data_IF_051132893139
#
_entry.id   IF_051132893139
#
_cell.length_a   1.000
_cell.length_b   1.000
_cell.length_c   1.000
_cell.angle_alpha   90.00
_cell.angle_beta   90.00
_cell.angle_gamma   90.00
#
_symmetry.space_group_name_H-M   'P 1'
#
loop_
_entity.id
_entity.type
_entity.pdbx_description
1 polymer ?
#
# COMPACT_ATOMS: atom_id res chain seq x y z
N UNK A 1 3.21 -22.62 10.81
CA UNK A 1 2.78 -21.61 9.94
C UNK A 1 1.55 -21.32 9.57
N UNK A 2 0.98 -19.83 10.13
CA UNK A 2 -0.30 -19.39 10.49
C UNK A 2 -0.73 -18.38 9.94
N UNK A 3 -1.91 -18.11 8.83
CA UNK A 3 -1.89 -17.13 8.40
C UNK A 3 -2.89 -16.48 9.41
N UNK A 4 -2.71 -15.22 9.33
CA UNK A 4 -3.61 -14.21 9.80
C UNK A 4 -4.36 -12.94 9.04
N UNK A 5 -5.45 -13.15 8.70
CA UNK A 5 -6.00 -11.91 8.02
C UNK A 5 -5.76 -10.58 8.74
N UNK A 6 -5.62 -9.29 8.04
CA UNK A 6 -4.84 -8.58 8.54
C UNK A 6 -6.66 -7.42 7.96
N UNK A 7 -7.25 -7.21 9.09
CA UNK A 7 -8.78 -7.22 9.12
C UNK A 7 -8.70 -5.51 8.50
N UNK A 8 -8.34 -5.30 7.33
CA UNK A 8 -8.17 -3.66 6.78
C UNK A 8 -8.15 -3.73 4.91
N UNK A 9 -8.65 -3.04 4.53
CA UNK A 9 -8.70 -2.73 3.03
C UNK A 9 -7.40 -1.55 2.44
N UNK A 10 -7.13 -1.96 1.51
CA UNK A 10 -5.80 -1.73 1.13
C UNK A 10 -6.33 -1.20 -0.45
N UNK A 11 -5.22 -0.36 -0.75
CA UNK A 11 -5.04 0.03 -2.25
C UNK A 11 -3.62 0.08 -2.69
N UNK A 12 -3.58 -0.65 -3.93
CA UNK A 12 -2.27 -0.70 -4.62
C UNK A 12 -2.16 0.96 -5.41
N UNK A 13 -1.45 1.75 -5.46
CA UNK A 13 -1.39 3.00 -6.41
C UNK A 13 0.06 3.39 -6.82
N UNK A 14 -0.25 3.56 -8.06
CA UNK A 14 1.13 4.09 -8.34
C UNK A 14 1.14 5.84 -8.33
N UNK A 15 2.23 6.41 -8.27
CA UNK A 15 2.67 7.86 -7.44
C UNK A 15 3.16 8.03 -8.13
N UNK A 16 3.51 9.95 -8.21
CA UNK A 16 4.09 10.54 -9.11
C UNK A 16 5.84 10.18 -8.17
N UNK A 17 5.87 10.18 -7.03
CA UNK A 17 7.02 10.65 -5.79
C UNK A 17 6.30 10.15 -4.66
N UNK A 18 7.23 10.01 -3.84
CA UNK A 18 6.92 9.29 -2.36
C UNK A 18 6.59 10.76 -1.41
N UNK A 19 6.43 12.08 -1.79
CA UNK A 19 6.21 12.92 -1.24
C UNK A 19 4.89 13.11 -0.07
N UNK A 20 3.98 12.29 -0.80
CA UNK A 20 2.86 12.11 -0.25
C UNK A 20 2.42 11.38 0.61
N UNK A 21 3.23 10.09 1.14
CA UNK A 21 3.06 8.98 1.76
C UNK A 21 3.24 9.05 3.60
N UNK A 22 2.60 8.57 3.99
CA UNK A 22 2.75 8.42 5.37
C UNK A 22 3.56 6.94 5.91
N UNK A 23 5.15 7.07 6.23
CA UNK A 23 6.05 6.21 6.65
C UNK A 23 5.50 5.69 7.80
N UNK A 24 4.54 6.44 8.97
CA UNK A 24 4.29 5.69 9.84
C UNK A 24 2.93 5.31 10.30
N UNK A 25 2.41 4.93 8.55
CA UNK A 25 1.05 4.16 8.91
C UNK A 25 1.68 2.77 9.38
N UNK A 26 0.20 1.77 10.02
CA UNK A 26 0.65 0.53 10.43
C UNK A 26 1.24 -0.53 9.74
N UNK A 27 0.73 -0.34 8.55
CA UNK A 27 1.26 -1.73 7.18
C UNK A 27 1.12 -0.07 5.70
N UNK A 28 2.46 0.06 5.48
CA UNK A 28 2.65 0.53 4.20
C UNK A 28 3.84 -0.08 3.00
N UNK A 29 3.62 -0.25 2.11
CA UNK A 29 4.90 -0.89 1.17
C UNK A 29 5.12 0.03 0.33
N UNK A 30 6.12 -0.11 -0.17
CA UNK A 30 6.80 1.43 -1.39
C UNK A 30 7.95 0.30 -2.00
N UNK A 31 7.33 0.20 -3.06
CA UNK A 31 8.24 -0.60 -4.11
C UNK A 31 8.57 0.47 -5.29
N UNK A 32 9.86 0.34 -5.88
CA UNK A 32 10.17 1.28 -6.91
C UNK A 32 10.81 0.50 -7.98
N UNK A 33 10.75 0.37 -8.83
CA UNK A 33 11.77 0.41 -10.39
C UNK A 33 12.08 1.42 -11.13
N UNK A 34 12.70 0.89 -12.25
CA UNK A 34 12.84 1.83 -13.25
C UNK A 34 12.16 2.36 -14.62
N UNK A 35 10.80 1.62 -14.06
CA UNK A 35 9.46 1.93 -14.82
C UNK A 35 8.32 2.92 -13.80
N UNK A 36 8.10 3.06 -12.27
CA UNK A 36 7.28 3.35 -11.77
C UNK A 36 7.92 3.62 -10.56
N UNK A 37 6.94 3.86 -9.37
CA UNK A 37 7.21 4.22 -7.71
C UNK A 37 5.31 3.46 -7.89
N UNK A 38 5.58 2.79 -6.89
CA UNK A 38 4.53 1.80 -6.26
C UNK A 38 4.17 1.54 -5.13
N UNK A 39 2.93 2.33 -4.31
CA UNK A 39 2.48 1.88 -2.77
C UNK A 39 1.60 1.19 -2.47
N UNK A 40 2.13 0.66 -1.43
CA UNK A 40 0.11 -0.03 -0.90
C UNK A 40 0.18 0.39 0.41
N UNK A 41 -0.95 1.18 0.13
CA UNK A 41 -1.75 1.80 1.79
C UNK A 41 -2.66 1.53 2.17
N UNK A 42 -3.60 1.99 3.21
CA UNK A 42 -4.69 1.56 3.62
C UNK A 42 -5.55 2.72 2.19
N UNK A 43 -6.82 2.19 2.86
CA UNK A 43 -7.99 3.02 1.95
C UNK A 43 -8.07 4.38 2.14
N UNK A 44 -7.44 5.51 3.58
CA UNK A 44 -7.64 6.18 3.74
C UNK A 44 -5.96 7.15 3.79
N UNK A 45 -5.14 6.36 3.35
CA UNK A 45 -4.07 6.66 3.30
C UNK A 45 -3.70 7.20 1.79
N UNK A 46 -4.87 6.52 0.85
CA UNK A 46 -3.96 6.87 -0.74
C UNK A 46 -4.01 8.25 -1.16
N UNK A 47 -2.42 8.13 -1.31
CA UNK A 47 -1.90 9.66 -2.32
C UNK A 47 -2.80 10.64 -2.88
N UNK A 48 -2.50 11.75 -2.72
CA UNK A 48 -3.52 12.49 -3.96
C UNK A 48 -3.02 12.61 -5.50
N UNK A 49 -1.45 12.42 -4.98
CA UNK A 49 -0.54 12.16 -6.47
C UNK A 49 -0.80 10.86 -6.86
N UNK A 50 -1.22 10.35 -7.07
CA UNK A 50 -1.83 8.70 -7.16
C UNK A 50 -1.98 8.96 -8.95
N UNK A 51 -1.05 8.33 -9.89
CA UNK A 51 -1.28 8.44 -10.85
C UNK A 51 -2.85 7.49 -11.65
N UNK A 52 -2.46 5.90 -10.82
CA UNK A 52 -3.14 4.77 -11.26
C UNK A 52 -3.69 4.67 -9.80
N UNK A 53 -4.77 4.06 -9.46
CA UNK A 53 -5.11 3.61 -7.97
C UNK A 53 -6.03 1.82 -8.49
N UNK A 54 -5.42 1.13 -8.13
CA UNK A 54 -6.71 -0.74 -7.49
C UNK A 54 -7.01 -0.54 -6.06
N UNK A 55 -8.15 -0.98 -6.00
CA UNK A 55 -8.58 -1.04 -4.49
C UNK A 55 -8.97 -2.40 -4.00
N UNK A 56 -10.05 -2.52 -2.99
CA UNK A 56 -10.79 -3.54 -2.88
C UNK A 56 -9.51 -4.46 -2.40
N UNK A 57 -8.18 -4.44 -1.83
CA UNK A 57 -7.29 -5.45 -1.58
C UNK A 57 -7.27 -6.08 -0.12
N UNK A 58 -6.86 -6.96 0.47
CA UNK A 58 -7.39 -7.99 1.95
C UNK A 58 -5.86 -8.35 1.74
N UNK A 59 -4.96 -7.78 2.72
CA UNK A 59 -3.86 -8.61 3.23
C UNK A 59 -4.03 -9.63 4.46
N UNK A 60 -2.91 -10.18 4.42
CA UNK A 60 -2.51 -11.13 5.75
C UNK A 60 -1.13 -11.42 5.72
N UNK A 61 -1.07 -11.58 7.13
CA UNK A 61 0.07 -12.01 7.77
C UNK A 61 0.83 -13.29 7.81
N UNK A 62 1.89 -13.61 7.24
CA UNK A 62 2.83 -15.05 7.63
C UNK A 62 2.84 -15.20 9.43
N UNK A 63 2.20 -16.04 10.26
CA UNK A 63 3.33 -16.10 11.65
C UNK A 63 3.75 -17.32 11.48
N UNK A 64 5.28 -17.46 12.14
CA UNK A 64 6.05 -18.29 12.34
C UNK A 64 5.88 -18.71 13.96
#
# INVERSE_FOLDING_TARGET
MELKIIDKEFAICKVEDFSQINLNDEFIFVGKTDNELSVVCEMESIPNNCTHTDRGWIGFRIQG
#
